data_IF_314728337726
#
_entry.id   IF_314728337726
#
_cell.length_a   1.000
_cell.length_b   1.000
_cell.length_c   1.000
_cell.angle_alpha   90.00
_cell.angle_beta   90.00
_cell.angle_gamma   90.00
#
_symmetry.space_group_name_H-M   'P 1'
#
loop_
_entity.id
_entity.type
_entity.pdbx_description
1 polymer ?
#
# COMPACT_ATOMS: atom_id res chain seq x y z
N UNK A 1 4.19 17.34 10.72
CA UNK A 1 5.26 16.44 11.75
C UNK A 1 5.00 15.46 12.24
N UNK A 2 5.48 14.00 11.08
CA UNK A 2 5.03 13.05 11.12
C UNK A 2 4.18 12.66 12.53
N UNK A 3 5.17 12.79 13.84
CA UNK A 3 5.12 12.53 15.09
C UNK A 3 3.86 13.03 15.66
N UNK A 4 3.06 14.21 15.18
CA UNK A 4 1.94 14.20 15.66
C UNK A 4 0.67 14.15 15.18
N UNK A 5 0.82 13.96 13.61
CA UNK A 5 0.25 13.56 12.93
C UNK A 5 -0.30 12.77 12.27
N UNK A 6 0.71 11.42 12.09
CA UNK A 6 0.74 10.52 11.86
C UNK A 6 0.64 10.49 10.42
N UNK A 7 0.92 11.66 9.65
CA UNK A 7 1.06 11.90 8.01
C UNK A 7 2.49 12.39 7.73
N UNK A 8 2.98 12.03 6.90
CA UNK A 8 4.56 11.71 6.15
C UNK A 8 4.54 13.19 5.61
N UNK A 9 5.56 13.75 5.10
CA UNK A 9 5.50 14.65 4.39
C UNK A 9 6.40 14.57 3.10
N UNK A 10 5.86 15.39 2.17
CA UNK A 10 5.82 15.16 0.61
C UNK A 10 7.39 14.37 0.51
N UNK A 11 8.53 15.09 0.97
CA UNK A 11 10.10 15.02 1.04
C UNK A 11 10.10 13.42 1.30
N UNK A 12 9.37 12.95 2.57
CA UNK A 12 9.52 11.27 3.18
C UNK A 12 9.13 10.66 2.31
N UNK A 13 7.89 10.82 1.46
CA UNK A 13 7.25 10.07 0.57
C UNK A 13 8.05 9.98 -0.54
N UNK A 14 8.75 10.82 -1.16
CA UNK A 14 9.75 11.06 -2.22
C UNK A 14 10.83 10.02 -1.65
N UNK A 15 11.39 10.08 -0.56
CA UNK A 15 13.07 9.41 -0.20
C UNK A 15 12.16 7.86 -0.47
N UNK A 16 11.10 7.83 0.06
CA UNK A 16 10.93 5.92 -0.24
C UNK A 16 10.03 5.48 -1.86
N UNK A 17 9.81 6.50 -2.59
CA UNK A 17 9.31 6.28 -3.88
C UNK A 17 10.41 5.38 -4.89
N UNK A 18 9.82 4.62 -5.52
CA UNK A 18 10.65 4.06 -6.72
C UNK A 18 10.73 5.49 -7.78
N UNK A 19 11.55 5.26 -8.67
CA UNK A 19 11.70 6.25 -9.96
C UNK A 19 10.67 6.48 -10.51
N UNK A 20 9.99 7.04 -11.69
CA UNK A 20 8.88 6.84 -12.51
C UNK A 20 9.30 5.83 -14.09
N UNK A 21 10.54 5.36 -13.88
CA UNK A 21 11.60 4.53 -14.60
C UNK A 21 10.44 2.90 -13.95
N UNK A 22 10.74 2.67 -12.94
CA UNK A 22 10.97 1.78 -12.39
C UNK A 22 9.39 1.33 -11.97
N UNK A 23 8.18 2.46 -11.87
CA UNK A 23 6.84 2.45 -11.74
C UNK A 23 6.35 1.74 -12.84
N UNK A 24 7.09 2.66 -14.34
CA UNK A 24 6.78 2.21 -15.49
C UNK A 24 6.74 0.59 -16.02
N UNK A 25 7.94 -0.01 -15.03
CA UNK A 25 8.38 -1.80 -15.42
C UNK A 25 7.08 -2.27 -14.68
N UNK A 26 6.08 -1.97 -13.98
CA UNK A 26 5.48 -3.10 -13.53
C UNK A 26 5.25 -3.01 -12.19
N UNK A 27 4.79 -3.60 -11.42
CA UNK A 27 4.49 -3.45 -10.25
C UNK A 27 5.82 -3.06 -9.29
N UNK A 28 5.38 -2.81 -8.06
CA UNK A 28 6.88 -2.43 -6.81
C UNK A 28 6.11 -2.00 -5.74
N UNK A 29 6.49 -2.66 -4.30
CA UNK A 29 5.84 -2.13 -3.02
C UNK A 29 7.08 -0.74 -2.92
N UNK A 30 5.86 0.49 -2.05
CA UNK A 30 6.37 1.28 -1.33
C UNK A 30 6.22 1.65 0.06
N UNK A 31 7.11 1.11 0.97
CA UNK A 31 7.19 1.80 2.24
C UNK A 31 7.43 2.69 3.30
N UNK A 32 6.59 2.92 3.43
CA UNK A 32 6.12 4.09 4.59
C UNK A 32 6.01 4.04 5.87
N UNK A 33 6.96 3.21 6.19
CA UNK A 33 7.87 3.12 7.44
C UNK A 33 8.85 3.93 7.76
N UNK A 34 8.29 5.27 8.63
CA UNK A 34 9.03 6.09 8.84
C UNK A 34 9.95 6.54 10.40
N UNK A 35 9.28 5.35 11.13
CA UNK A 35 9.66 5.63 12.38
C UNK A 35 10.26 4.01 12.93
N UNK A 36 11.60 3.89 13.49
CA UNK A 36 12.43 3.11 14.40
C UNK A 36 11.75 2.60 15.35
N UNK A 37 11.38 0.95 15.18
CA UNK A 37 10.37 0.77 15.95
C UNK A 37 10.55 -1.08 16.03
N UNK A 38 10.86 -2.04 16.91
CA UNK A 38 11.47 -3.41 17.04
C UNK A 38 10.27 -4.27 16.16
N UNK A 39 10.42 -4.59 14.71
CA UNK A 39 9.81 -4.95 13.89
C UNK A 39 10.16 -5.24 12.76
N UNK A 40 10.12 -6.46 12.43
CA UNK A 40 10.39 -7.19 10.86
C UNK A 40 9.61 -8.25 10.29
N UNK A 41 8.33 -8.34 9.97
CA UNK A 41 7.41 -9.39 9.36
C UNK A 41 7.61 -9.13 8.21
N UNK A 42 8.30 -8.11 7.59
CA UNK A 42 7.96 -7.30 6.17
C UNK A 42 9.55 -8.44 5.48
N UNK A 43 10.76 -8.13 5.99
CA UNK A 43 11.44 -8.47 5.79
C UNK A 43 11.41 -9.95 6.02
N UNK A 44 10.91 -10.73 6.83
CA UNK A 44 10.99 -12.22 6.56
C UNK A 44 9.92 -12.80 5.85
N UNK A 45 8.83 -12.01 5.79
CA UNK A 45 8.08 -12.10 4.40
C UNK A 45 8.48 -12.30 2.81
N UNK A 46 9.96 -11.69 2.89
CA UNK A 46 10.17 -11.38 1.12
C UNK A 46 11.11 -12.37 1.00
N UNK A 47 10.43 -13.21 -0.25
CA UNK A 47 10.90 -14.57 -0.64
C UNK A 47 12.13 -14.04 -1.65
N UNK A 48 11.95 -12.60 -2.43
CA UNK A 48 12.95 -12.48 -3.24
C UNK A 48 13.84 -11.64 -2.44
N UNK A 49 14.33 -11.56 -1.01
CA UNK A 49 15.36 -10.63 -0.73
C UNK A 49 15.55 -9.07 -1.21
N UNK A 50 14.31 -8.37 -1.44
CA UNK A 50 14.07 -7.10 -1.95
C UNK A 50 14.70 -6.25 -0.50
N UNK A 51 13.76 -6.47 0.73
CA UNK A 51 13.96 -5.85 1.93
C UNK A 51 15.29 -6.03 2.73
N UNK A 52 15.92 -4.89 2.97
CA UNK A 52 17.22 -4.49 3.33
C UNK A 52 17.17 -3.55 4.69
N UNK A 53 18.61 -3.97 5.26
CA UNK A 53 18.90 -2.97 6.74
C UNK A 53 18.24 -3.33 7.59
N UNK A 54 17.87 -4.45 7.41
CA UNK A 54 17.31 -4.93 8.64
C UNK A 54 18.07 -6.74 9.79
N UNK A 55 19.48 -6.38 10.30
CA UNK A 55 20.27 -6.38 10.54
C UNK A 55 19.97 -6.48 11.94
N UNK A 56 19.56 -5.20 12.13
CA UNK A 56 18.60 -4.74 13.75
C UNK A 56 17.35 -4.65 13.02
N UNK A 57 16.55 -5.39 14.07
CA UNK A 57 15.14 -5.13 14.03
C UNK A 57 14.54 -3.63 14.31
N UNK A 58 14.90 -3.26 14.63
CA UNK A 58 15.06 -1.46 15.08
C UNK A 58 15.02 -0.72 13.82
N UNK A 59 15.82 -1.25 12.84
CA UNK A 59 16.10 -0.40 11.86
C UNK A 59 14.67 -0.01 10.81
N UNK A 60 15.09 0.74 10.25
CA UNK A 60 13.96 1.25 9.25
C UNK A 60 14.16 0.28 7.77
N UNK A 61 13.53 -0.81 7.76
CA UNK A 61 13.48 -1.48 5.85
C UNK A 61 13.63 -0.38 4.86
N UNK A 62 14.53 -0.21 4.24
CA UNK A 62 14.84 -0.36 2.99
C UNK A 62 14.50 -1.00 1.77
N UNK A 63 14.12 -0.96 0.79
CA UNK A 63 13.68 -1.63 -0.52
C UNK A 63 14.66 -0.93 -2.03
N UNK A 64 15.60 -2.23 -1.84
CA UNK A 64 15.65 -2.62 -3.32
C UNK A 64 14.33 -3.01 -4.58
N UNK A 65 14.09 -1.91 -5.25
CA UNK A 65 12.80 -1.72 -6.00
C UNK A 65 13.93 -2.72 -7.65
N UNK A 66 14.83 -2.96 -7.63
CA UNK A 66 14.77 -4.03 -8.85
C UNK A 66 14.54 -5.62 -8.24
N UNK A 67 14.70 -6.01 -6.88
CA UNK A 67 14.71 -7.03 -6.84
C UNK A 67 13.02 -7.58 -6.31
N UNK A 68 12.58 -5.92 -5.89
CA UNK A 68 10.93 -6.12 -6.03
C UNK A 68 10.27 -6.85 -7.02
N UNK A 69 9.51 -7.21 -7.04
CA UNK A 69 8.13 -7.87 -7.93
C UNK A 69 7.14 -7.68 -7.59
N UNK A 70 6.72 -6.83 -7.02
CA UNK A 70 5.07 -6.11 -6.44
C UNK A 70 4.62 -7.25 -5.88
N UNK A 71 4.47 -8.69 -5.24
CA UNK A 71 4.21 -9.53 -5.09
C UNK A 71 2.98 -9.42 -4.01
N UNK A 72 2.97 -8.55 -2.96
CA UNK A 72 2.22 -7.89 -1.83
C UNK A 72 2.26 -8.59 -0.54
N UNK A 73 3.44 -9.61 -0.70
CA UNK A 73 3.65 -10.41 0.56
C UNK A 73 3.99 -9.75 2.40
N UNK A 74 4.83 -8.94 1.67
CA UNK A 74 5.39 -7.76 2.50
C UNK A 74 4.14 -6.91 3.18
N UNK A 75 3.30 -6.36 2.11
CA UNK A 75 1.98 -5.74 2.58
C UNK A 75 0.95 -6.35 3.42
N UNK A 76 0.64 -7.98 2.86
CA UNK A 76 -0.20 -8.47 3.77
C UNK A 76 0.39 -8.66 5.19
N UNK A 77 1.56 -8.28 5.64
CA UNK A 77 2.77 -9.32 6.97
C UNK A 77 2.66 -7.92 7.65
N UNK A 78 2.42 -7.12 6.98
CA UNK A 78 2.89 -5.59 7.95
C UNK A 78 2.22 -5.02 9.23
N UNK A 79 2.24 -5.45 10.10
CA UNK A 79 1.31 -4.78 11.42
C UNK A 79 0.70 -3.31 11.40
N UNK A 80 1.94 -2.67 10.66
CA UNK A 80 1.44 -1.31 10.58
C UNK A 80 0.53 -0.66 9.87
N UNK A 81 0.29 -1.53 8.83
CA UNK A 81 -0.23 -1.65 7.27
C UNK A 81 0.37 -0.20 6.38
N UNK A 82 1.78 -0.42 6.54
CA UNK A 82 2.74 0.89 5.93
C UNK A 82 3.22 0.76 4.48
N UNK A 83 2.61 -0.65 3.99
CA UNK A 83 3.32 -0.89 2.83
C UNK A 83 2.34 -1.29 1.42
N UNK A 84 2.26 0.02 0.38
CA UNK A 84 1.33 -0.53 -0.71
C UNK A 84 2.34 -1.22 -1.83
N UNK A 85 1.60 -1.87 -2.69
CA UNK A 85 1.85 -1.66 -4.08
C UNK A 85 1.24 -0.68 -5.53
N UNK A 86 2.33 -0.50 -5.95
CA UNK A 86 1.65 0.36 -6.46
C UNK A 86 2.52 -0.21 -8.03
N UNK A 87 1.02 -0.36 -9.20
CA UNK A 87 1.63 -0.40 -10.48
C UNK A 87 0.91 0.41 -11.53
N UNK A 88 2.60 1.34 -12.04
CA UNK A 88 1.63 2.28 -12.77
C UNK A 88 1.77 1.89 -14.93
N UNK A 89 1.97 0.28 -14.56
CA UNK A 89 2.20 -0.40 -15.48
C UNK A 89 0.35 -0.57 -16.56
N UNK A 90 -0.44 -0.40 -15.39
CA UNK A 90 -1.86 -1.31 -15.63
C UNK A 90 -2.15 -0.23 -17.09
N UNK A 91 -2.38 0.83 -17.07
CA UNK A 91 -2.87 1.66 -18.55
C UNK A 91 -2.40 3.02 -18.55
N UNK A 92 -2.32 3.82 -19.60
CA UNK A 92 -1.70 5.08 -19.86
C UNK A 92 -1.68 5.83 -18.91
N UNK A 93 -3.62 5.81 -18.66
CA UNK A 93 -4.30 6.87 -17.58
C UNK A 93 -4.37 6.60 -16.05
N UNK A 94 -4.10 5.18 -15.56
CA UNK A 94 -4.71 4.28 -14.58
C UNK A 94 -3.19 4.10 -13.89
N UNK A 95 -3.57 4.00 -12.80
CA UNK A 95 -2.43 2.95 -12.12
C UNK A 95 -3.04 2.06 -11.21
N UNK A 96 -2.77 1.00 -10.89
CA UNK A 96 -3.53 -0.22 -10.02
C UNK A 96 -2.44 0.16 -8.23
N UNK A 97 -3.42 0.76 -7.17
CA UNK A 97 -2.56 0.73 -5.84
C UNK A 97 -3.26 -0.74 -4.90
N UNK A 98 -2.39 -1.34 -4.69
CA UNK A 98 -2.97 -2.16 -3.84
C UNK A 98 -2.48 -2.33 -2.34
N UNK A 99 -3.72 -1.65 -1.44
CA UNK A 99 -3.35 -1.50 -0.45
C UNK A 99 -3.79 -2.75 1.04
N UNK A 100 -3.14 -2.70 1.77
CA UNK A 100 -3.61 -3.55 2.89
C UNK A 100 -5.35 -2.58 3.48
N UNK A 101 -6.18 -3.84 4.05
CA UNK A 101 -7.48 -3.75 4.71
C UNK A 101 -7.70 -4.26 5.66
N UNK A 102 -8.36 -4.43 6.76
CA UNK A 102 -8.39 -5.13 7.80
C UNK A 102 -9.97 -5.07 8.76
N UNK A 103 -10.89 -4.14 7.31
CA UNK A 103 -11.88 -4.14 7.78
C UNK A 103 -12.62 -4.59 7.57
N UNK A 104 -14.27 -4.92 8.07
CA UNK A 104 -15.05 -5.76 7.66
C UNK A 104 -16.24 -4.98 7.28
N UNK A 105 -17.29 -4.97 6.43
CA UNK A 105 -16.95 -5.96 5.32
C UNK A 105 -16.16 -5.88 4.45
N UNK A 106 -15.34 -6.53 3.65
CA UNK A 106 -14.64 -6.03 2.26
C UNK A 106 -15.57 -5.98 1.49
N UNK A 107 -14.78 -4.84 0.59
CA UNK A 107 -15.30 -4.38 -0.54
C UNK A 107 -15.51 -5.83 -1.79
N UNK A 108 -16.13 -5.73 -2.49
CA UNK A 108 -16.42 -6.95 -4.03
C UNK A 108 -15.60 -6.40 -5.15
N UNK A 109 -15.14 -7.03 -6.02
CA UNK A 109 -14.75 -6.87 -7.18
C UNK A 109 -15.68 -5.93 -7.87
N UNK A 110 -15.35 -5.11 -9.09
CA UNK A 110 -16.23 -3.76 -9.58
C UNK A 110 -16.95 -3.06 -8.97
N UNK A 111 -16.76 -2.99 -7.54
CA UNK A 111 -17.66 -2.46 -6.62
C UNK A 111 -16.66 -0.84 -6.82
N UNK A 112 -17.57 0.39 -6.56
CA UNK A 112 -17.24 1.20 -6.39
C UNK A 112 -16.72 1.91 -5.36
N UNK A 113 -15.54 2.31 -4.57
CA UNK A 113 -15.35 2.72 -2.88
C UNK A 113 -14.90 4.03 -3.40
N UNK A 114 -14.94 4.97 -2.15
CA UNK A 114 -14.67 6.12 -1.94
C UNK A 114 -13.19 5.99 -1.79
N UNK A 115 -11.93 6.64 -2.20
CA UNK A 115 -10.70 6.71 -1.80
C UNK A 115 -10.50 7.97 -0.79
N UNK A 116 -9.72 7.20 0.11
CA UNK A 116 -8.47 8.12 1.19
C UNK A 116 -7.37 8.35 0.44
N UNK A 117 -7.09 9.42 1.25
CA UNK A 117 -5.62 10.07 1.09
C UNK A 117 -4.60 9.53 2.26
N UNK A 118 -3.48 9.92 3.55
CA UNK A 118 -3.57 9.61 4.30
C UNK A 118 -4.10 10.73 5.51
N UNK A 119 -4.64 11.54 5.27
CA UNK A 119 -5.39 12.56 6.20
C UNK A 119 -6.81 11.80 6.50
N UNK A 120 -6.76 10.96 5.47
CA UNK A 120 -8.67 10.20 5.56
C UNK A 120 -9.34 11.31 5.02
N UNK A 121 -8.88 12.46 4.13
CA UNK A 121 -9.68 13.36 2.98
C UNK A 121 -10.18 12.13 1.77
N UNK A 122 -11.37 13.10 1.44
CA UNK A 122 -12.08 11.85 0.30
C UNK A 122 -11.50 12.82 -1.15
N UNK A 123 -10.62 11.59 -1.91
CA UNK A 123 -9.86 11.53 -3.21
C UNK A 123 -11.01 11.39 -4.30
N UNK A 124 -12.16 11.34 -4.17
CA UNK A 124 -13.00 10.72 -5.08
C UNK A 124 -13.40 9.27 -5.40
N UNK A 125 -14.24 8.76 -6.06
CA UNK A 125 -14.76 6.89 -6.16
C UNK A 125 -14.35 6.50 -7.05
N UNK A 126 -13.58 5.56 -6.72
CA UNK A 126 -12.41 4.74 -7.66
C UNK A 126 -13.35 3.09 -7.38
N UNK A 127 -12.96 2.29 -8.92
CA UNK A 127 -13.36 1.37 -9.02
C UNK A 127 -12.47 -0.09 -8.58
N UNK A 128 -12.74 -0.82 -7.37
CA UNK A 128 -12.08 -2.22 -6.93
C UNK A 128 -12.18 -3.02 -8.43
N UNK A 129 -10.95 -3.39 -8.81
CA UNK A 129 -10.66 -4.46 -9.59
C UNK A 129 -10.55 -6.03 -9.17
N UNK A 130 -9.87 -6.20 -7.93
CA UNK A 130 -9.79 -7.47 -7.39
C UNK A 130 -9.57 -7.24 -5.45
N UNK A 131 -10.06 -7.94 -5.06
CA UNK A 131 -10.13 -8.31 -3.69
C UNK A 131 -8.90 -9.69 -3.38
N UNK A 132 -7.86 -9.61 -2.45
CA UNK A 132 -6.84 -10.64 -2.54
C UNK A 132 -6.69 -10.59 -1.30
N UNK A 133 -7.64 -12.16 -0.66
CA UNK A 133 -7.50 -12.32 0.45
C UNK A 133 -6.06 -13.07 1.26
N UNK A 134 -5.73 -13.03 2.35
CA UNK A 134 -4.88 -13.35 3.12
C UNK A 134 -5.17 -15.05 2.78
N UNK A 135 -4.12 -15.92 3.44
CA UNK A 135 -4.31 -17.30 3.64
C UNK A 135 -5.18 -17.74 4.58
N UNK A 136 -5.71 -18.57 5.30
CA UNK A 136 -6.24 -18.78 6.59
C UNK A 136 -5.12 -18.27 7.96
N UNK A 137 -3.86 -18.15 8.07
CA UNK A 137 -3.65 -17.54 9.28
C UNK A 137 -3.26 -15.84 8.58
N UNK A 138 -3.65 -15.46 8.23
CA UNK A 138 -3.68 -14.17 7.38
C UNK A 138 -4.77 -13.24 7.31
N UNK A 139 -5.50 -12.42 8.33
CA UNK A 139 -6.81 -11.53 7.72
C UNK A 139 -6.36 -10.45 7.01
N UNK A 140 -5.23 -9.77 6.77
CA UNK A 140 -4.78 -8.96 5.79
C UNK A 140 -5.51 -8.91 4.60
N UNK A 141 -6.32 -8.34 3.95
CA UNK A 141 -6.80 -8.37 2.62
C UNK A 141 -6.25 -7.75 1.66
N UNK A 142 -5.64 -7.25 0.36
CA UNK A 142 -5.04 -6.57 -0.71
C UNK A 142 -6.22 -6.10 -1.86
N UNK A 143 -6.63 -4.83 -1.59
CA UNK A 143 -7.50 -3.97 -2.44
C UNK A 143 -7.13 -3.50 -3.54
N UNK A 144 -7.35 -3.78 -4.51
CA UNK A 144 -6.52 -3.19 -5.72
C UNK A 144 -7.98 -2.38 -6.36
N UNK A 145 -7.19 -1.12 -6.56
CA UNK A 145 -8.02 0.30 -6.85
C UNK A 145 -7.51 0.77 -7.83
N UNK A 146 -7.75 0.84 -9.01
CA UNK A 146 -7.85 1.59 -10.43
C UNK A 146 -7.93 3.02 -10.04
N UNK A 147 -6.99 3.73 -10.07
CA UNK A 147 -7.04 5.03 -10.03
C UNK A 147 -5.92 6.17 -11.00
N UNK A 148 -6.54 7.61 -11.50
CA UNK A 148 -5.37 8.35 -11.89
C UNK A 148 -4.18 8.47 -11.30
N UNK A 149 -3.39 7.68 -12.40
CA UNK A 149 -2.13 7.81 -12.51
C UNK A 149 -1.25 9.12 -11.32
N UNK A 150 -1.73 10.28 -11.10
CA UNK A 150 -1.27 11.52 -10.09
C UNK A 150 -1.91 11.04 -9.07
N UNK A 151 -2.70 10.13 -8.42
CA UNK A 151 -3.65 10.00 -7.39
C UNK A 151 -2.92 8.96 -6.75
N UNK A 152 -1.88 7.94 -7.68
CA UNK A 152 -1.43 6.73 -7.34
C UNK A 152 -0.80 6.57 -6.01
N UNK A 153 0.18 7.86 -5.61
CA UNK A 153 0.78 7.76 -4.49
C UNK A 153 0.02 8.81 -3.05
N UNK A 154 -0.70 9.07 -3.24
CA UNK A 154 -2.16 9.91 -2.70
C UNK A 154 -3.31 8.52 -1.81
N UNK A 155 -3.63 7.85 -2.92
CA UNK A 155 -4.51 7.06 -2.62
C UNK A 155 -3.86 5.75 -1.43
N UNK A 156 -4.70 6.14 -0.17
CA UNK A 156 -3.76 5.24 0.82
C UNK A 156 -5.30 4.15 1.99
N UNK A 157 -6.06 4.72 1.87
CA UNK A 157 -7.33 4.16 2.58
C UNK A 157 -8.68 4.07 1.57
N UNK A 158 -9.78 3.71 2.04
CA UNK A 158 -10.97 2.92 1.23
C UNK A 158 -12.01 3.47 2.35
N UNK A 159 -13.19 3.70 1.70
CA UNK A 159 -14.51 3.27 2.72
C UNK A 159 -15.76 3.20 1.74
N UNK A 160 -16.26 2.15 2.35
CA UNK A 160 -17.38 1.60 1.72
C UNK A 160 -18.79 2.31 1.86
N UNK A 161 -19.13 2.61 0.71
CA UNK A 161 -20.84 3.26 0.89
C UNK A 161 -21.49 2.36 1.09
N UNK A 162 -21.51 1.69 0.65
CA UNK A 162 -22.85 0.47 1.78
C UNK A 162 -23.14 0.35 2.89
N UNK A 163 -21.70 0.50 3.99
CA UNK A 163 -21.57 0.45 5.48
C UNK A 163 -22.21 1.51 5.90
N UNK A 164 -22.03 2.95 5.12
CA UNK A 164 -22.86 4.35 5.75
C UNK A 164 -24.34 4.38 6.19
N UNK A 165 -24.87 3.55 5.28
CA UNK A 165 -26.27 3.13 5.18
C UNK A 165 -27.08 2.41 6.58
N UNK A 166 -26.07 1.83 7.48
CA UNK A 166 -26.41 1.08 8.53
C UNK A 166 -26.06 1.96 10.15
N UNK A 167 -27.63 2.66 10.02
CA UNK A 167 -26.95 3.62 11.10
C UNK A 167 -28.61 3.05 11.98
#
# INVERSE_FOLDING_TARGET
MLVKTGIPTEEQVRQVSPSQERLAAGPVAVIECFQEIPCNPCWEACAKGAILGMDDMNNIPKLNFDKCNGCGTCAMKCPGLAIFIIDSSYSPTEAVVRLPYEFYPLPEADEEVIGLNRAGEKLGKFRVIKVQKGGIHNKTALIWVAVPNQLAFELRNIQIERVVNVG
#
